data_IF_822453347378
#
_entry.id   IF_822453347378
#
_cell.length_a   1.000
_cell.length_b   1.000
_cell.length_c   1.000
_cell.angle_alpha   90.00
_cell.angle_beta   90.00
_cell.angle_gamma   90.00
#
_symmetry.space_group_name_H-M   'P 1'
#
loop_
_entity.id
_entity.type
_entity.pdbx_description
1 polymer ?
#
# COMPACT_ATOMS: atom_id res chain seq x y z
N UNK A 1 -7.49 -20.35 -6.75
CA UNK A 1 -5.63 -21.15 -6.08
C UNK A 1 -6.50 -21.86 -4.47
N UNK A 2 -6.22 -22.08 -3.70
CA UNK A 2 -6.40 -22.65 -1.88
C UNK A 2 -5.58 -21.83 -1.53
N UNK A 3 -6.60 -21.78 -0.41
CA UNK A 3 -5.30 -20.95 0.49
C UNK A 3 -4.80 -21.68 1.17
N UNK A 4 -4.16 -22.73 1.27
CA UNK A 4 -3.11 -23.12 1.63
C UNK A 4 -1.80 -23.49 0.87
N UNK A 5 -1.52 -22.97 -0.65
CA UNK A 5 -1.30 -23.61 -1.45
C UNK A 5 0.18 -22.16 -2.12
N UNK A 6 -0.11 -20.81 -0.95
CA UNK A 6 0.33 -19.46 -1.13
C UNK A 6 1.56 -19.39 0.54
N UNK A 7 2.81 -19.06 0.10
CA UNK A 7 3.68 -18.48 1.07
C UNK A 7 3.97 -17.46 0.58
N UNK A 8 4.57 -16.50 1.90
CA UNK A 8 5.56 -15.35 1.36
C UNK A 8 6.87 -15.73 2.01
N UNK A 9 7.93 -15.19 0.78
CA UNK A 9 9.14 -15.76 0.45
C UNK A 9 9.98 -15.04 1.39
N UNK A 10 9.84 -13.56 1.67
CA UNK A 10 10.65 -12.81 2.20
C UNK A 10 10.10 -12.00 3.62
N UNK A 11 10.39 -12.48 5.32
CA UNK A 11 9.85 -12.01 5.98
C UNK A 11 10.85 -11.42 6.92
N UNK A 12 10.38 -10.62 7.64
CA UNK A 12 11.84 -9.46 8.52
C UNK A 12 12.21 -10.08 10.08
N UNK A 13 10.72 -10.80 10.40
CA UNK A 13 10.85 -11.55 11.63
C UNK A 13 10.71 -12.84 11.47
N UNK A 14 10.52 -13.25 10.79
CA UNK A 14 10.26 -14.90 10.24
C UNK A 14 8.95 -15.48 11.06
N UNK A 15 8.28 -14.90 11.50
CA UNK A 15 7.68 -15.19 12.81
C UNK A 15 6.51 -14.97 11.90
N UNK A 16 5.26 -16.64 11.92
CA UNK A 16 3.99 -16.95 11.30
C UNK A 16 2.89 -16.03 11.56
N UNK A 17 3.19 -14.86 12.47
CA UNK A 17 2.11 -13.50 12.63
C UNK A 17 2.17 -12.58 11.44
N UNK A 18 3.78 -12.60 11.24
CA UNK A 18 3.93 -11.53 9.85
C UNK A 18 3.75 -12.27 8.73
N UNK A 19 4.10 -13.65 8.23
CA UNK A 19 3.60 -14.00 7.11
C UNK A 19 1.77 -14.03 6.91
N UNK A 20 1.07 -14.08 8.60
CA UNK A 20 -0.18 -13.72 8.25
C UNK A 20 -1.05 -12.79 7.93
N UNK A 21 -0.37 -11.65 8.21
CA UNK A 21 -0.49 -10.35 7.87
C UNK A 21 0.08 -9.99 6.55
N UNK A 22 0.55 -11.04 5.81
CA UNK A 22 1.10 -10.40 4.68
C UNK A 22 0.11 -11.08 3.49
N UNK A 23 -0.18 -12.29 4.26
CA UNK A 23 -0.93 -13.85 3.31
C UNK A 23 -2.58 -12.85 3.43
N UNK A 24 -3.38 -12.48 4.21
CA UNK A 24 -4.82 -11.48 4.29
C UNK A 24 -4.28 -10.59 3.63
N UNK A 25 -3.43 -10.09 3.45
CA UNK A 25 -3.39 -8.31 2.22
C UNK A 25 -3.24 -9.29 1.16
N UNK A 26 -2.46 -10.59 0.33
CA UNK A 26 -2.35 -11.05 -0.42
C UNK A 26 -3.70 -11.19 -1.22
N UNK A 27 -4.45 -11.90 0.19
CA UNK A 27 -5.71 -12.56 -0.20
C UNK A 27 -7.03 -11.50 -0.45
N UNK A 28 -6.64 -10.23 -0.08
CA UNK A 28 -7.72 -9.39 -0.43
C UNK A 28 -7.35 -9.10 -1.81
N UNK A 29 -6.19 -8.89 -2.23
CA UNK A 29 -6.32 -8.53 -4.18
C UNK A 29 -6.59 -9.88 -5.22
N UNK A 30 -6.00 -10.98 -4.25
CA UNK A 30 -6.67 -12.46 -5.03
C UNK A 30 -7.83 -12.13 -5.52
N UNK A 31 -8.80 -12.11 -4.06
CA UNK A 31 -10.34 -11.79 -4.12
C UNK A 31 -10.79 -10.69 -5.15
N UNK A 32 -10.22 -9.84 -5.38
CA UNK A 32 -9.97 -8.49 -5.62
C UNK A 32 -9.94 -8.53 -7.50
N UNK A 33 -9.33 -9.74 -8.24
CA UNK A 33 -9.30 -10.21 -9.57
C UNK A 33 -11.07 -10.36 -9.78
N UNK A 34 -12.00 -10.94 -9.32
CA UNK A 34 -12.94 -10.97 -9.87
C UNK A 34 -14.32 -9.17 -9.28
N UNK A 35 -13.84 -8.60 -8.57
CA UNK A 35 -14.00 -7.48 -8.62
C UNK A 35 -13.43 -6.75 -9.63
N UNK A 36 -12.07 -6.76 -9.76
CA UNK A 36 -11.84 -6.26 -11.38
C UNK A 36 -12.42 -6.41 -12.66
N UNK A 37 -12.49 -7.47 -12.39
CA UNK A 37 -13.74 -7.97 -14.02
C UNK A 37 -14.87 -7.50 -13.78
N UNK A 38 -15.38 -7.69 -13.03
CA UNK A 38 -16.76 -7.39 -12.80
C UNK A 38 -16.97 -6.02 -12.93
N UNK A 39 -16.13 -4.49 -12.59
CA UNK A 39 -15.95 -3.39 -12.96
C UNK A 39 -15.61 -3.35 -14.54
N UNK A 40 -14.69 -3.75 -14.98
CA UNK A 40 -14.52 -3.97 -16.31
C UNK A 40 -15.70 -4.23 -17.17
N UNK A 41 -16.68 -5.49 -17.16
CA UNK A 41 -17.33 -6.03 -17.48
C UNK A 41 -18.86 -4.82 -17.78
N UNK A 42 -18.67 -4.65 -16.30
CA UNK A 42 -19.94 -3.04 -16.54
C UNK A 42 -19.69 -1.72 -17.29
N UNK A 43 -18.45 -1.75 -17.23
CA UNK A 43 -17.95 -0.56 -17.66
C UNK A 43 -18.41 -0.43 -19.48
N UNK A 44 -17.67 -1.64 -19.88
CA UNK A 44 -18.08 -2.08 -21.35
C UNK A 44 -19.80 -2.14 -21.27
N UNK A 45 -20.19 -2.52 -20.62
CA UNK A 45 -21.96 -2.79 -21.25
C UNK A 45 -22.05 -0.88 -21.27
N UNK A 46 -21.29 -0.11 -20.77
CA UNK A 46 -21.95 1.34 -20.45
C UNK A 46 -21.46 1.75 -21.70
N UNK A 47 -20.08 1.09 -21.85
CA UNK A 47 -19.80 1.91 -23.56
C UNK A 47 -20.27 1.52 -24.73
N UNK A 48 -20.93 0.49 -24.94
CA UNK A 48 -22.09 -0.72 -25.72
C UNK A 48 -22.92 0.29 -25.69
N UNK A 49 -23.73 1.07 -24.63
CA UNK A 49 -24.94 1.53 -24.41
C UNK A 49 -25.89 0.72 -23.64
N UNK A 50 -26.77 1.05 -22.56
CA UNK A 50 -27.56 0.52 -21.94
C UNK A 50 -29.00 0.91 -22.72
N UNK A 51 -29.97 0.57 -23.22
CA UNK A 51 -31.11 1.03 -23.98
C UNK A 51 -32.61 -0.14 -23.45
N UNK A 52 -32.22 -1.25 -23.34
CA UNK A 52 -33.27 -2.59 -22.89
C UNK A 52 -33.37 -2.30 -21.73
N UNK A 53 -34.46 -2.73 -20.44
CA UNK A 53 -34.77 -3.39 -19.06
C UNK A 53 -33.81 -4.56 -18.92
N UNK A 54 -33.44 -5.48 -20.38
CA UNK A 54 -32.64 -6.59 -19.92
C UNK A 54 -31.21 -6.55 -19.68
N UNK A 55 -30.85 -5.09 -20.27
CA UNK A 55 -29.44 -4.57 -20.02
C UNK A 55 -29.07 -4.55 -18.86
N UNK A 56 -29.97 -3.47 -18.19
CA UNK A 56 -30.21 -2.74 -17.08
C UNK A 56 -30.04 -4.22 -16.04
N UNK A 57 -31.11 -4.39 -16.53
CA UNK A 57 -30.87 -5.70 -14.86
C UNK A 57 -29.81 -6.77 -15.07
N UNK A 58 -28.86 -6.49 -16.10
CA UNK A 58 -27.79 -7.67 -16.08
C UNK A 58 -26.38 -6.52 -15.50
N UNK A 59 -26.54 -5.32 -15.73
CA UNK A 59 -25.56 -4.88 -15.52
C UNK A 59 -25.89 -4.41 -13.78
N UNK A 60 -27.33 -4.51 -13.13
CA UNK A 60 -28.21 -4.46 -12.14
C UNK A 60 -27.42 -6.15 -11.31
N UNK A 61 -26.96 -7.21 -11.86
CA UNK A 61 -26.30 -8.16 -11.80
C UNK A 61 -25.22 -8.49 -11.09
N UNK A 62 -24.59 -7.89 -11.81
CA UNK A 62 -23.19 -7.92 -12.20
C UNK A 62 -22.51 -6.48 -10.63
N UNK A 63 -23.52 -4.90 -10.62
CA UNK A 63 -23.30 -4.69 -9.05
C UNK A 63 -23.43 -5.89 -7.84
N UNK A 64 -24.14 -6.38 -8.14
CA UNK A 64 -24.95 -7.27 -6.37
C UNK A 64 -23.62 -7.98 -6.75
N UNK A 65 -23.12 -8.46 -7.56
CA UNK A 65 -22.02 -9.81 -7.38
C UNK A 65 -20.86 -8.60 -7.20
N UNK A 66 -20.50 -7.66 -7.25
CA UNK A 66 -19.46 -6.98 -6.86
C UNK A 66 -19.96 -6.85 -5.16
N UNK A 67 -20.83 -6.41 -5.02
CA UNK A 67 -21.10 -5.83 -3.50
C UNK A 67 -20.99 -7.41 -2.72
N UNK A 68 -20.72 -8.67 -3.26
CA UNK A 68 -20.90 -9.63 -2.67
C UNK A 68 -19.19 -10.38 -2.58
N UNK A 69 -18.54 -9.57 -3.58
CA UNK A 69 -16.70 -9.83 -3.81
C UNK A 69 -16.32 -8.99 -2.65
N UNK A 70 -17.12 -7.79 -2.45
CA UNK A 70 -16.26 -6.79 -1.69
C UNK A 70 -17.03 -7.04 -0.20
N UNK A 71 -17.73 -7.70 0.28
CA UNK A 71 -17.97 -8.74 1.66
C UNK A 71 -16.97 -9.72 1.57
N UNK A 72 -16.55 -10.64 0.77
CA UNK A 72 -16.23 -11.77 0.98
C UNK A 72 -14.69 -10.98 1.43
N UNK A 73 -14.22 -9.71 0.73
CA UNK A 73 -12.36 -9.06 0.93
C UNK A 73 -13.12 -8.69 2.30
N UNK A 74 -14.37 -8.11 2.93
CA UNK A 74 -14.44 -7.47 4.36
C UNK A 74 -13.85 -8.66 5.05
N UNK A 75 -14.92 -10.04 4.73
CA UNK A 75 -14.29 -11.20 5.64
C UNK A 75 -12.75 -11.52 6.31
N UNK A 76 -11.68 -11.84 4.64
CA UNK A 76 -10.53 -11.66 4.61
C UNK A 76 -9.47 -10.88 5.49
N UNK A 77 -10.15 -9.28 5.02
CA UNK A 77 -9.98 -8.62 6.21
C UNK A 77 -9.88 -8.94 7.54
N UNK A 78 -11.32 -8.84 8.27
CA UNK A 78 -11.48 -9.64 9.43
C UNK A 78 -10.34 -10.83 9.90
N UNK A 79 -10.60 -11.49 9.52
CA UNK A 79 -9.66 -12.67 9.50
C UNK A 79 -8.51 -12.49 10.00
N UNK A 80 -7.27 -10.98 9.83
CA UNK A 80 -6.26 -11.10 9.99
C UNK A 80 -5.89 -11.36 11.76
N UNK A 81 -6.78 -11.17 12.03
CA UNK A 81 -7.11 -11.49 14.07
C UNK A 81 -6.92 -12.66 14.05
N UNK A 82 -6.96 -13.78 13.39
CA UNK A 82 -7.07 -14.83 13.77
C UNK A 82 -5.55 -15.39 14.27
N UNK A 83 -4.79 -15.18 13.00
CA UNK A 83 -2.96 -15.46 13.13
C UNK A 83 -2.20 -13.86 13.09
N UNK A 84 -2.70 -13.14 13.74
CA UNK A 84 -2.01 -12.06 13.92
C UNK A 84 -2.01 -10.75 15.12
N UNK A 85 -1.23 -11.10 16.33
CA UNK A 85 -1.41 -10.73 17.39
C UNK A 85 -0.99 -8.86 17.21
N UNK A 86 -2.05 -8.11 17.50
CA UNK A 86 -2.10 -6.77 18.12
C UNK A 86 -0.58 -6.15 18.06
N UNK A 87 -0.44 -6.37 20.04
CA UNK A 87 0.79 -6.00 20.51
C UNK A 87 2.09 -6.88 18.90
N UNK A 88 2.49 -7.97 18.70
CA UNK A 88 3.30 -8.54 18.08
C UNK A 88 3.37 -7.51 16.77
N UNK A 89 2.31 -7.50 15.72
CA UNK A 89 2.00 -6.22 14.57
C UNK A 89 2.92 -5.14 15.48
N UNK A 90 2.19 -4.46 16.48
CA UNK A 90 2.71 -3.10 16.61
C UNK A 90 3.90 -3.02 17.07
N UNK A 91 4.41 -3.90 17.61
CA UNK A 91 5.95 -3.60 18.75
C UNK A 91 7.16 -4.67 18.09
N UNK A 92 6.63 -5.32 17.69
CA UNK A 92 7.75 -5.96 16.64
C UNK A 92 7.69 -5.77 15.31
N UNK A 93 6.81 -6.09 14.79
CA UNK A 93 6.65 -6.01 13.11
C UNK A 93 6.69 -4.45 12.44
N UNK A 94 5.35 -3.77 13.00
CA UNK A 94 5.60 -2.31 12.29
C UNK A 94 6.56 -1.36 12.21
N UNK A 95 7.71 -1.93 13.17
CA UNK A 95 8.71 -0.91 13.14
C UNK A 95 9.37 -1.31 12.31
N UNK A 96 9.66 -2.26 11.30
CA UNK A 96 10.32 -2.84 9.97
C UNK A 96 9.57 -2.13 8.45
N UNK A 97 8.38 -1.52 9.02
CA UNK A 97 7.83 -0.88 7.78
C UNK A 97 7.19 0.62 8.17
N UNK A 98 7.54 1.06 9.11
CA UNK A 98 7.79 2.53 9.25
C UNK A 98 8.29 3.23 8.02
N UNK A 99 7.89 4.28 7.65
CA UNK A 99 8.36 4.75 6.69
C UNK A 99 9.33 6.01 7.49
N UNK A 100 9.47 6.83 6.87
CA UNK A 100 10.46 8.32 6.94
C UNK A 100 10.32 9.93 7.52
N UNK A 101 8.77 9.36 7.28
CA UNK A 101 7.65 10.40 7.15
C UNK A 101 6.63 10.19 8.20
N UNK A 102 7.41 10.21 9.71
CA UNK A 102 6.28 10.21 10.77
C UNK A 102 6.08 11.05 11.65
N UNK A 103 6.96 12.92 11.30
CA UNK A 103 6.17 13.60 12.04
C UNK A 103 7.73 15.22 11.42
N UNK A 104 7.62 16.14 11.78
CA UNK A 104 8.26 17.10 11.50
C UNK A 104 9.74 16.75 11.38
N UNK A 105 10.01 15.91 12.62
CA UNK A 105 11.15 15.13 13.22
C UNK A 105 11.86 14.47 12.71
N UNK A 106 10.94 13.46 12.18
CA UNK A 106 11.77 12.30 11.58
C UNK A 106 12.86 12.61 10.22
N UNK A 107 13.63 11.58 10.35
CA UNK A 107 14.97 11.41 9.49
C UNK A 107 14.57 11.15 8.14
N UNK A 108 15.63 11.97 7.23
CA UNK A 108 14.76 11.25 5.63
C UNK A 108 16.05 10.37 5.89
N UNK A 109 15.78 9.43 4.55
CA UNK A 109 16.68 8.55 4.25
C UNK A 109 17.55 9.00 2.97
N UNK A 110 18.70 9.11 3.12
CA UNK A 110 20.03 9.54 2.61
C UNK A 110 20.53 8.13 1.73
N UNK A 111 20.03 8.69 0.52
CA UNK A 111 20.46 7.02 -0.72
C UNK A 111 22.06 7.82 -1.32
N UNK A 112 22.89 7.41 -0.53
CA UNK A 112 24.58 7.36 -0.90
C UNK A 112 24.86 7.39 -2.26
N UNK A 113 25.52 7.96 -3.39
CA UNK A 113 25.94 7.82 -4.32
C UNK A 113 24.73 7.87 -5.72
N UNK A 114 23.51 7.96 -5.17
CA UNK A 114 22.57 8.18 -6.21
C UNK A 114 22.66 9.75 -6.87
N UNK A 115 22.86 10.19 -8.39
CA UNK A 115 22.61 11.24 -8.96
C UNK A 115 24.43 11.97 -8.11
N UNK A 116 25.46 11.38 -7.84
CA UNK A 116 26.52 11.22 -7.67
C UNK A 116 26.79 12.42 -6.22
N UNK A 117 26.35 12.62 -5.55
CA UNK A 117 26.29 13.20 -4.41
C UNK A 117 25.44 12.64 -3.20
N UNK A 118 24.14 11.61 -3.66
CA UNK A 118 23.61 11.22 -3.03
C UNK A 118 22.65 11.94 -2.79
N UNK A 119 21.13 11.58 -2.59
CA UNK A 119 19.61 11.88 -2.69
C UNK A 119 19.22 11.71 -1.37
N UNK A 120 18.75 12.57 -0.60
CA UNK A 120 17.77 12.70 0.67
C UNK A 120 16.35 12.60 0.14
N UNK A 121 15.55 11.11 0.85
CA UNK A 121 13.71 11.11 0.85
C UNK A 121 13.46 10.62 1.62
N UNK A 122 11.91 11.59 2.25
CA UNK A 122 11.28 11.31 2.66
C UNK A 122 10.24 10.25 1.95
N UNK A 123 10.48 9.12 2.00
CA UNK A 123 9.73 8.10 1.58
C UNK A 123 8.37 7.49 2.92
N UNK A 124 7.51 7.60 2.74
CA UNK A 124 6.01 6.63 3.08
C UNK A 124 6.31 5.19 3.16
N UNK A 125 6.32 4.49 4.34
CA UNK A 125 5.53 3.43 5.01
C UNK A 125 4.67 2.74 3.73
N UNK A 126 4.73 1.40 3.98
CA UNK A 126 3.76 0.77 3.19
C UNK A 126 2.43 0.86 3.90
N UNK A 127 1.03 1.14 2.77
CA UNK A 127 0.02 1.16 3.98
C UNK A 127 -1.03 0.94 2.63
N UNK A 128 -1.97 0.23 3.04
CA UNK A 128 -3.66 -0.35 2.22
C UNK A 128 -3.69 0.78 0.89
N UNK A 129 -3.39 2.24 1.73
CA UNK A 129 -3.73 3.31 0.45
C UNK A 129 -3.05 2.76 -1.16
N UNK A 130 -1.94 2.36 -0.86
CA UNK A 130 -1.09 1.77 -1.97
C UNK A 130 -1.58 0.41 -3.13
N UNK A 131 -2.85 0.09 -2.47
CA UNK A 131 -3.76 -0.86 -3.42
C UNK A 131 -4.22 -0.41 -4.67
N UNK A 132 -4.01 -0.91 -5.36
CA UNK A 132 -4.67 -0.27 -6.91
C UNK A 132 -6.07 -0.72 -6.81
N UNK A 133 -6.51 -1.54 -6.15
CA UNK A 133 -8.32 -1.66 -5.93
C UNK A 133 -8.56 -1.00 -5.14
N UNK A 134 -8.44 -0.86 -4.27
CA UNK A 134 -9.12 0.40 -3.23
C UNK A 134 -9.44 1.46 -4.23
N UNK A 135 -8.23 2.06 -5.19
CA UNK A 135 -8.29 3.32 -5.62
C UNK A 135 -9.60 3.04 -7.23
N UNK A 136 -9.39 1.80 -7.72
CA UNK A 136 -10.45 1.49 -8.34
C UNK A 136 -11.73 1.18 -8.23
N UNK A 137 -12.16 0.48 -6.91
CA UNK A 137 -13.35 1.03 -6.33
C UNK A 137 -13.80 2.22 -6.10
N UNK A 138 -13.22 3.71 -5.97
CA UNK A 138 -13.56 4.50 -5.34
C UNK A 138 -13.83 4.96 -6.86
N UNK A 139 -13.22 4.75 -8.17
CA UNK A 139 -13.19 5.60 -9.34
C UNK A 139 -14.21 4.78 -10.17
N UNK A 140 -14.76 3.33 -9.95
CA UNK A 140 -15.70 2.89 -10.74
C UNK A 140 -17.22 3.31 -9.83
N UNK A 141 -17.21 3.73 -8.61
CA UNK A 141 -18.14 3.85 -7.71
C UNK A 141 -18.55 5.70 -7.53
N UNK A 142 -17.69 6.67 -8.67
CA UNK A 142 -18.14 7.88 -7.99
C UNK A 142 -17.82 8.81 -7.01
N UNK A 143 -16.80 7.51 -6.51
CA UNK A 143 -16.62 8.18 -4.91
C UNK A 143 -15.39 9.19 -5.05
N UNK A 144 -15.58 10.78 -4.45
CA UNK A 144 -14.42 11.55 -4.39
C UNK A 144 -13.81 11.96 -3.28
N UNK A 145 -12.76 11.86 -3.10
CA UNK A 145 -12.26 12.23 -1.59
C UNK A 145 -11.88 13.80 -1.68
N UNK A 146 -11.85 14.37 -0.45
CA UNK A 146 -11.29 15.45 -0.48
C UNK A 146 -10.01 16.59 -0.22
N UNK A 147 -9.47 16.78 -1.42
CA UNK A 147 -8.06 17.79 -1.41
C UNK A 147 -7.45 18.08 -0.12
N UNK A 148 -6.67 17.62 0.60
CA UNK A 148 -6.39 17.90 2.35
C UNK A 148 -5.30 19.02 1.98
N UNK A 149 -5.80 20.55 2.17
CA UNK A 149 -4.95 21.10 2.65
C UNK A 149 -3.60 21.56 3.62
N UNK A 150 -3.28 20.13 3.71
CA UNK A 150 -2.42 20.36 5.06
C UNK A 150 -0.99 19.06 4.76
N UNK A 151 -1.18 18.23 3.36
CA UNK A 151 -0.30 17.01 3.76
C UNK A 151 0.75 17.12 2.89
N UNK A 152 2.15 17.88 3.49
CA UNK A 152 3.15 18.25 2.38
C UNK A 152 3.36 16.71 1.56
N UNK A 153 3.71 16.49 0.28
CA UNK A 153 4.18 15.63 -0.23
C UNK A 153 4.99 14.99 0.02
N UNK A 154 5.50 13.47 -0.37
CA UNK A 154 7.33 13.69 -0.93
C UNK A 154 8.04 14.59 -1.73
N UNK A 155 8.57 15.07 -0.29
CA UNK A 155 9.64 16.60 -0.63
C UNK A 155 10.40 15.53 -0.66
N UNK A 156 11.03 16.16 -2.77
CA UNK A 156 12.09 15.49 -3.09
C UNK A 156 13.12 17.19 -2.53
N UNK A 157 14.19 16.78 -1.64
CA UNK A 157 14.81 17.95 -1.17
C UNK A 157 16.07 18.20 -1.72
N UNK A 158 15.99 18.72 -2.93
CA UNK A 158 17.06 18.62 -4.62
C UNK A 158 18.16 19.67 -3.39
N UNK A 159 18.36 20.19 -2.56
CA UNK A 159 19.36 21.18 -1.87
C UNK A 159 19.36 20.60 -0.24
N UNK A 160 20.41 19.51 -0.42
CA UNK A 160 20.83 19.88 1.22
C UNK A 160 22.73 20.09 1.21
N UNK A 161 22.43 20.86 2.16
CA UNK A 161 24.07 21.01 2.53
C UNK A 161 25.20 20.20 2.00
N UNK A 162 26.04 20.58 1.55
CA UNK A 162 27.45 19.30 0.94
C UNK A 162 28.06 18.89 2.28
N UNK A 163 27.37 18.54 3.39
CA UNK A 163 28.27 18.09 4.27
C UNK A 163 27.21 17.42 5.28
N UNK A 164 27.51 15.32 5.11
CA UNK A 164 26.51 14.95 5.88
C UNK A 164 26.26 15.02 7.09
N UNK A 165 25.44 15.07 8.21
CA UNK A 165 25.08 15.55 9.35
C UNK A 165 26.31 14.61 10.01
N UNK A 166 26.91 15.01 10.73
CA UNK A 166 27.91 14.68 12.04
C UNK A 166 27.25 13.50 12.34
N UNK A 167 27.34 12.33 12.25
CA UNK A 167 27.30 11.31 12.85
C UNK A 167 27.23 10.73 13.90
N UNK A 168 26.57 10.67 14.85
CA UNK A 168 26.29 10.84 16.50
C UNK A 168 27.68 10.11 16.56
N UNK A 169 28.30 11.10 17.53
CA UNK A 169 29.81 10.78 17.28
C UNK A 169 30.71 9.67 18.51
N UNK A 170 30.60 8.29 18.14
CA UNK A 170 31.90 7.42 18.72
C UNK A 170 32.72 8.48 18.29
N UNK A 171 33.13 9.11 19.32
CA UNK A 171 35.11 9.83 19.39
C UNK A 171 35.50 8.47 19.77
N UNK A 172 36.45 8.03 18.89
CA UNK A 172 37.99 7.37 19.66
C UNK A 172 37.73 5.73 19.53
N UNK A 173 38.85 4.94 18.97
CA UNK A 173 39.42 4.11 18.58
C UNK A 173 38.66 2.43 18.47
N UNK A 174 39.37 1.89 17.55
CA UNK A 174 39.08 0.30 17.52
C UNK A 174 38.15 -0.17 16.46
N UNK A 175 38.07 -0.17 15.34
CA UNK A 175 37.39 -0.91 14.37
C UNK A 175 37.55 -2.46 14.34
N UNK A 176 37.25 -3.07 14.86
CA UNK A 176 36.38 -4.54 15.04
C UNK A 176 35.30 -5.36 16.08
N UNK A 177 34.26 -4.36 16.02
CA UNK A 177 33.29 -4.70 17.44
C UNK A 177 32.11 -4.43 16.56
N UNK A 178 31.44 -5.29 16.16
CA UNK A 178 29.84 -5.49 15.65
C UNK A 178 29.24 -5.24 16.83
N UNK A 179 29.49 -5.77 17.98
CA UNK A 179 28.37 -6.30 19.31
C UNK A 179 28.12 -4.23 19.70
N UNK A 180 28.24 -3.17 19.10
CA UNK A 180 27.32 -2.30 19.45
C UNK A 180 26.35 -1.21 19.06
N UNK A 181 25.95 -2.08 18.08
CA UNK A 181 24.86 -1.68 17.61
C UNK A 181 23.49 -1.41 18.87
N UNK A 182 22.95 -0.04 18.85
CA UNK A 182 21.83 0.06 20.00
C UNK A 182 20.36 -0.72 19.70
N UNK A 183 20.33 -1.07 19.04
CA UNK A 183 19.21 -1.76 18.30
C UNK A 183 19.79 -3.79 18.38
N UNK A 184 20.64 -4.24 18.87
CA UNK A 184 21.01 -5.39 19.09
C UNK A 184 21.29 -5.81 20.47
N UNK A 185 20.76 -5.13 21.76
CA UNK A 185 21.06 -4.96 22.58
C UNK A 185 20.26 -5.35 23.43
N UNK A 186 18.89 -5.56 23.19
CA UNK A 186 17.43 -6.00 23.82
C UNK A 186 16.24 -7.30 23.38
N UNK A 187 17.54 -7.76 22.84
CA UNK A 187 16.43 -9.48 22.77
C UNK A 187 17.38 -10.99 23.09
N UNK A 188 17.42 -10.88 24.49
CA UNK A 188 17.43 -12.15 25.26
C UNK A 188 16.67 -12.33 25.37
N UNK A 189 15.76 -13.76 25.17
CA UNK A 189 15.92 -14.96 24.91
C UNK A 189 15.33 -15.89 23.81
N UNK A 190 15.85 -16.63 23.01
CA UNK A 190 16.07 -17.91 22.97
C UNK A 190 17.28 -18.80 22.55
N UNK A 191 17.38 -19.66 22.87
CA UNK A 191 18.48 -20.45 23.23
C UNK A 191 19.67 -21.10 22.05
N UNK A 192 20.91 -21.64 22.16
CA UNK A 192 22.27 -21.48 21.72
C UNK A 192 22.19 -23.11 20.72
N UNK A 193 21.64 -22.94 19.37
CA UNK A 193 22.30 -24.28 18.80
C UNK A 193 22.37 -23.76 17.19
N UNK A 194 22.40 -22.46 16.47
CA UNK A 194 22.90 -21.93 14.78
C UNK A 194 23.60 -21.02 14.72
N UNK A 195 25.05 -21.60 14.18
CA UNK A 195 26.04 -20.62 14.32
C UNK A 195 26.74 -21.58 12.61
N UNK A 196 25.96 -20.67 11.64
CA UNK A 196 26.53 -21.35 10.52
C UNK A 196 28.23 -20.88 9.58
N UNK A 197 28.80 -20.82 10.74
CA UNK A 197 30.70 -20.36 10.50
C UNK A 197 31.65 -21.41 11.09
N UNK A 198 31.46 -22.64 10.92
CA UNK A 198 32.34 -23.74 11.11
C UNK A 198 32.32 -24.45 10.04
N UNK A 199 33.10 -24.45 9.22
CA UNK A 199 33.82 -25.53 8.71
C UNK A 199 35.69 -25.32 7.91
N UNK A 200 36.01 -26.43 8.61
CA UNK A 200 37.80 -26.64 8.94
C UNK A 200 37.98 -26.26 6.84
N UNK A 201 39.40 -25.81 7.12
CA UNK A 201 40.39 -25.74 5.95
C UNK A 201 41.13 -27.09 5.26
N UNK A 202 40.49 -27.00 3.80
CA UNK A 202 41.37 -27.79 3.15
C UNK A 202 41.42 -27.35 1.81
N UNK A 203 43.05 -27.62 1.73
CA UNK A 203 43.34 -27.11 0.56
C UNK A 203 43.09 -27.59 -0.86
N UNK A 204 42.79 -26.94 -2.26
CA UNK A 204 43.99 -26.89 -3.37
C UNK A 204 43.57 -26.23 -4.20
N UNK A 205 43.82 -24.79 -4.53
CA UNK A 205 44.78 -24.54 -5.75
C UNK A 205 44.32 -23.94 -7.27
N UNK A 206 44.60 -22.84 -7.40
CA UNK A 206 44.69 -22.36 -8.68
C UNK A 206 43.74 -22.54 -9.84
N UNK A 207 43.36 -21.50 -10.34
CA UNK A 207 43.93 -20.58 -11.50
C UNK A 207 43.14 -19.35 -11.66
N UNK A 208 43.56 -18.39 -12.10
CA UNK A 208 43.58 -16.73 -12.08
C UNK A 208 42.84 -16.79 -13.52
N UNK A 209 41.73 -16.09 -13.70
CA UNK A 209 41.25 -15.44 -15.18
C UNK A 209 40.05 -14.27 -14.67
N UNK A 210 40.24 -12.79 -14.55
CA UNK A 210 39.73 -11.56 -15.19
C UNK A 210 38.38 -11.94 -15.29
N UNK A 211 37.84 -10.94 -14.67
CA UNK A 211 36.19 -10.39 -14.62
C UNK A 211 36.60 -9.92 -16.14
N UNK A 212 35.51 -9.90 -17.04
CA UNK A 212 35.21 -9.23 -18.58
C UNK A 212 34.58 -8.34 -17.87
N UNK A 213 34.89 -6.57 -18.95
CA UNK A 213 33.96 -5.76 -18.35
C UNK A 213 32.69 -5.63 -18.66
N UNK A 214 31.82 -5.39 -18.27
CA UNK A 214 30.23 -5.08 -18.03
C UNK A 214 30.07 -3.98 -19.18
N UNK A 215 29.89 -4.44 -20.54
CA UNK A 215 29.60 -4.45 -21.64
C UNK A 215 27.47 -3.87 -21.66
N UNK A 216 27.08 -2.50 -22.21
CA UNK A 216 25.88 -2.29 -21.58
C UNK A 216 24.93 -3.30 -22.45
N UNK A 217 23.83 -4.34 -22.19
CA UNK A 217 22.89 -4.94 -22.31
C UNK A 217 21.97 -3.66 -22.67
N UNK A 218 22.26 -3.50 -24.59
CA UNK A 218 20.77 -3.08 -24.74
C UNK A 218 19.68 -4.28 -24.88
N UNK A 219 18.67 -3.83 -23.82
CA UNK A 219 17.77 -4.69 -24.53
C UNK A 219 17.04 -4.23 -25.43
N UNK A 220 17.12 -5.13 -27.05
CA UNK A 220 15.94 -5.20 -27.98
C UNK A 220 15.33 -6.22 -27.21
N UNK A 221 14.21 -6.09 -26.77
CA UNK A 221 13.24 -6.40 -26.90
C UNK A 221 12.24 -5.91 -27.43
N UNK A 222 10.99 -5.92 -28.37
CA UNK A 222 10.50 -5.25 -28.88
C UNK A 222 9.22 -5.14 -28.08
N UNK A 223 8.63 -3.70 -27.54
CA UNK A 223 7.93 -3.33 -27.07
C UNK A 223 6.16 -4.15 -27.84
N UNK A 224 5.59 -4.60 -27.50
CA UNK A 224 4.40 -5.27 -28.37
C UNK A 224 3.10 -4.06 -27.29
N UNK A 225 3.66 -2.74 -27.51
CA UNK A 225 2.27 -2.17 -27.51
C UNK A 225 1.73 -1.51 -28.26
N UNK A 226 0.84 -1.75 -28.69
CA UNK A 226 -0.20 -1.57 -29.81
C UNK A 226 -0.21 -0.07 -30.49
N UNK A 227 0.11 0.45 -31.11
CA UNK A 227 0.64 1.53 -31.56
C UNK A 227 -0.61 3.39 -31.58
N UNK A 228 -1.62 2.25 -31.25
CA UNK A 228 -3.12 3.16 -31.68
C UNK A 228 -3.45 3.76 -29.86
N UNK A 229 -2.99 3.52 -28.99
CA UNK A 229 -3.34 4.22 -27.46
C UNK A 229 -2.23 5.67 -27.84
N UNK A 230 -3.85 6.65 -28.35
CA UNK A 230 -3.44 8.24 -28.65
C UNK A 230 -3.86 8.03 -26.90
N UNK A 231 -3.14 8.73 -26.17
CA UNK A 231 -3.17 9.36 -24.93
C UNK A 231 -3.52 10.59 -25.34
N UNK A 232 -4.36 10.85 -24.90
CA UNK A 232 -5.01 12.34 -24.92
C UNK A 232 -4.08 13.76 -23.91
N UNK A 233 -3.08 14.24 -24.93
CA UNK A 233 -2.89 15.37 -23.80
C UNK A 233 -3.79 16.09 -22.53
N UNK A 234 -3.36 15.72 -21.50
CA UNK A 234 -4.25 16.35 -20.77
C UNK A 234 -4.04 17.38 -20.76
N UNK A 235 -5.51 18.29 -20.48
CA UNK A 235 -4.99 19.98 -19.90
C UNK A 235 -4.89 19.45 -18.70
N UNK A 236 -4.33 20.85 -17.52
CA UNK A 236 -4.09 20.47 -16.94
C UNK A 236 -5.35 20.34 -15.55
N UNK A 237 -5.19 18.77 -15.25
CA UNK A 237 -6.16 18.29 -13.94
C UNK A 237 -5.98 19.13 -12.82
N UNK A 238 -6.66 19.01 -11.81
CA UNK A 238 -5.91 20.04 -10.78
C UNK A 238 -5.13 19.13 -9.91
N UNK A 239 -4.21 19.07 -9.59
CA UNK A 239 -3.13 18.02 -8.27
C UNK A 239 -4.06 17.76 -7.90
N UNK A 240 -3.88 16.41 -7.48
CA UNK A 240 -4.50 15.80 -6.34
C UNK A 240 -3.55 15.69 -5.38
N UNK A 241 -3.65 16.62 -4.16
CA UNK A 241 -2.78 16.56 -2.87
C UNK A 241 -3.63 15.54 -1.92
N UNK A 242 -4.63 15.04 -2.13
CA UNK A 242 -5.05 13.61 -1.24
C UNK A 242 -4.42 13.08 -0.95
N UNK A 243 -4.49 12.19 0.04
CA UNK A 243 -3.39 11.49 0.91
C UNK A 243 -3.33 9.86 -0.08
N UNK A 244 -4.40 9.44 -0.96
CA UNK A 244 -4.68 8.38 -1.75
C UNK A 244 -4.05 9.11 -3.33
N UNK A 245 -3.72 10.40 -3.22
CA UNK A 245 -3.67 11.13 -4.81
C UNK A 245 -1.62 10.71 -4.58
N UNK A 246 -0.95 11.24 -3.39
CA UNK A 246 -0.09 10.66 -2.99
C UNK A 246 0.54 9.37 -3.06
N UNK A 247 -0.16 8.45 -2.58
CA UNK A 247 -0.06 7.08 -2.30
C UNK A 247 -0.01 6.11 -3.90
N UNK A 248 -0.52 6.76 -4.95
CA UNK A 248 -0.26 6.12 -6.75
C UNK A 248 0.57 6.27 -6.63
N UNK A 249 1.75 7.16 -6.28
CA UNK A 249 3.37 7.12 -6.95
C UNK A 249 4.09 5.62 -6.22
N UNK A 250 3.53 5.09 -5.32
CA UNK A 250 4.15 4.08 -4.69
C UNK A 250 3.51 2.86 -4.76
N UNK A 251 2.98 2.82 -6.40
CA UNK A 251 2.29 1.84 -7.33
C UNK A 251 3.06 1.37 -8.45
N UNK A 252 3.43 0.11 -8.64
CA UNK A 252 3.84 0.21 -9.73
C UNK A 252 3.53 0.61 -11.41
N UNK A 253 4.22 1.42 -12.53
CA UNK A 253 4.15 2.20 -13.56
C UNK A 253 2.31 1.69 -14.19
N UNK A 254 2.85 0.04 -14.44
CA UNK A 254 1.24 0.06 -14.82
C UNK A 254 -0.03 -0.18 -14.35
N UNK A 255 0.54 -0.11 -12.69
CA UNK A 255 -1.29 -0.03 -11.96
C UNK A 255 -1.80 1.82 -12.13
N UNK A 256 -0.33 2.24 -12.00
CA UNK A 256 -0.82 3.89 -12.52
C UNK A 256 -1.56 4.37 -13.77
N UNK A 257 -0.91 3.81 -14.37
CA UNK A 257 -1.91 4.47 -15.89
C UNK A 257 -2.65 3.11 -16.33
N UNK A 258 -3.23 2.00 -15.79
CA UNK A 258 -4.05 1.43 -15.25
C UNK A 258 -5.77 2.50 -14.78
N UNK A 259 -5.11 3.32 -13.29
CA UNK A 259 -6.16 3.77 -12.70
C UNK A 259 -6.40 5.42 -13.38
N UNK A 260 -5.44 6.16 -13.99
CA UNK A 260 -5.75 6.85 -15.19
C UNK A 260 -6.30 6.92 -16.58
N UNK A 261 -6.24 5.73 -16.70
CA UNK A 261 -7.44 4.82 -17.83
C UNK A 261 -8.21 4.91 -17.53
N UNK A 262 -9.09 4.28 -16.19
CA UNK A 262 -9.87 4.10 -16.11
C UNK A 262 -11.01 5.30 -15.15
N UNK A 263 -9.83 6.04 -14.65
CA UNK A 263 -10.34 7.74 -14.99
C UNK A 263 -11.23 8.40 -15.66
N UNK A 264 -9.96 8.67 -17.24
CA UNK A 264 -10.15 8.76 -18.54
C UNK A 264 -11.53 8.68 -19.21
N UNK A 265 -12.00 6.85 -19.02
CA UNK A 265 -13.09 6.58 -19.22
C UNK A 265 -14.59 7.73 -18.96
N UNK A 266 -14.40 9.02 -18.34
CA UNK A 266 -15.70 10.34 -18.34
C UNK A 266 -16.47 10.20 -19.83
N UNK A 267 -15.82 9.57 -20.70
CA UNK A 267 -17.01 9.45 -21.99
C UNK A 267 -18.15 9.16 -21.77
N UNK A 268 -18.75 8.41 -21.05
CA UNK A 268 -20.34 7.99 -20.96
C UNK A 268 -20.85 7.77 -19.25
N UNK A 269 -21.78 7.72 -19.48
CA UNK A 269 -22.71 8.05 -18.46
C UNK A 269 -22.22 7.14 -16.84
N UNK A 270 -22.18 7.77 -15.76
CA UNK A 270 -21.14 6.89 -14.69
C UNK A 270 -21.88 5.83 -14.07
N UNK A 271 -22.27 4.84 -13.75
CA UNK A 271 -22.67 3.87 -13.30
C UNK A 271 -23.57 4.75 -12.45
N UNK A 272 -22.98 5.46 -11.43
CA UNK A 272 -23.66 6.56 -10.62
C UNK A 272 -25.44 7.01 -11.58
N UNK A 273 -24.48 7.49 -12.74
CA UNK A 273 -25.81 8.34 -13.15
C UNK A 273 -26.76 7.19 -14.13
N UNK A 274 -26.46 5.98 -14.06
CA UNK A 274 -27.52 5.20 -14.71
C UNK A 274 -28.56 4.60 -13.42
N UNK A 275 -27.78 4.39 -12.49
CA UNK A 275 -28.45 4.35 -11.60
C UNK A 275 -29.61 4.99 -10.76
N UNK A 276 -29.15 6.44 -10.97
CA UNK A 276 -30.16 7.21 -10.95
C UNK A 276 -31.67 7.47 -11.58
N UNK A 277 -31.67 6.78 -12.69
CA UNK A 277 -32.43 6.42 -13.77
C UNK A 277 -33.31 5.18 -13.53
N UNK A 278 -33.34 4.17 -12.88
CA UNK A 278 -33.47 2.94 -12.84
C UNK A 278 -33.46 2.27 -11.27
N UNK A 279 -34.70 2.32 -10.59
CA UNK A 279 -34.96 1.64 -9.69
C UNK A 279 -34.56 0.36 -8.93
N UNK A 280 -34.12 -0.27 -10.08
CA UNK A 280 -33.80 -1.86 -10.03
C UNK A 280 -32.11 -1.35 -9.53
N UNK A 281 -31.46 -1.03 -10.83
CA UNK A 281 -30.14 -0.37 -10.38
C UNK A 281 -29.55 0.29 -9.52
N UNK A 282 -29.92 1.41 -8.61
CA UNK A 282 -30.71 2.07 -7.82
C UNK A 282 -30.02 1.27 -6.61
N UNK A 283 -30.73 0.15 -6.88
CA UNK A 283 -30.78 -1.15 -5.25
C UNK A 283 -29.05 -1.34 -5.15
N UNK A 284 -29.21 -2.12 -6.37
CA UNK A 284 -27.85 -2.98 -6.90
C UNK A 284 -26.43 -1.82 -6.34
N UNK A 285 -26.64 -0.71 -7.14
CA UNK A 285 -25.68 0.15 -6.55
C UNK A 285 -24.92 0.64 -5.71
N UNK A 286 -26.55 0.85 -4.56
CA UNK A 286 -26.22 0.98 -3.11
C UNK A 286 -25.78 -0.13 -2.62
N UNK A 287 -26.17 -0.90 -2.49
CA UNK A 287 -25.73 -2.62 -1.78
C UNK A 287 -24.37 -2.57 -2.61
N UNK A 288 -23.40 -2.25 -3.66
CA UNK A 288 -21.82 -2.19 -3.95
C UNK A 288 -21.73 -0.92 -2.53
N UNK A 289 -22.07 0.35 -2.81
CA UNK A 289 -21.77 1.07 -1.84
C UNK A 289 -21.74 0.97 -0.27
N UNK A 290 -23.13 0.12 0.10
CA UNK A 290 -23.09 -0.45 1.70
C UNK A 290 -21.66 -1.35 1.84
N UNK A 291 -21.44 -2.55 0.43
CA UNK A 291 -20.61 -3.13 1.12
C UNK A 291 -19.05 -2.93 1.07
N UNK A 292 -18.70 -1.35 0.30
CA UNK A 292 -17.39 -1.01 0.72
C UNK A 292 -17.64 -0.01 1.72
N UNK A 293 -18.23 0.40 2.38
CA UNK A 293 -18.51 0.96 3.60
C UNK A 293 -18.58 0.12 4.65
N UNK A 294 -19.11 -0.81 5.17
CA UNK A 294 -19.07 -1.75 5.38
C UNK A 294 -17.32 -2.20 5.62
N UNK A 295 -16.74 -2.47 4.63
CA UNK A 295 -15.32 -2.64 4.04
C UNK A 295 -14.27 -1.64 5.11
N UNK A 296 -14.77 -0.81 4.79
CA UNK A 296 -14.03 0.98 5.63
C UNK A 296 -13.86 0.49 6.69
N UNK A 297 -15.55 0.19 7.48
CA UNK A 297 -15.54 -0.05 8.67
C UNK A 297 -14.87 -0.81 9.45
N UNK A 298 -15.04 -2.38 8.82
CA UNK A 298 -13.92 -3.49 9.27
C UNK A 298 -12.41 -2.94 9.30
N UNK A 299 -11.90 -2.16 7.96
CA UNK A 299 -10.62 -1.44 8.18
C UNK A 299 -9.72 -0.68 9.30
N UNK A 300 -11.11 0.49 9.59
CA UNK A 300 -11.29 1.29 10.78
C UNK A 300 -11.02 0.67 12.24
N UNK A 301 -12.22 -0.70 12.54
CA UNK A 301 -11.44 -1.28 13.41
C UNK A 301 -10.47 -2.13 13.48
N UNK A 302 -10.27 -2.87 11.89
CA UNK A 302 -8.44 -3.76 12.24
C UNK A 302 -7.60 -1.99 12.38
N UNK A 303 -7.56 -1.30 12.27
CA UNK A 303 -6.51 -0.10 13.09
C UNK A 303 -6.14 0.32 14.16
N UNK A 304 -7.84 0.35 14.27
CA UNK A 304 -7.92 0.64 16.21
C UNK A 304 -7.55 -0.35 16.71
N UNK A 305 -7.76 -1.30 16.21
CA UNK A 305 -6.89 -2.57 17.48
C UNK A 305 -5.59 -3.29 17.26
N UNK A 306 -5.08 -2.77 15.90
CA UNK A 306 -3.47 -2.72 15.82
C UNK A 306 -2.63 -2.03 15.57
N UNK A 307 -2.68 -0.77 15.76
CA UNK A 307 -2.60 0.37 16.14
C UNK A 307 -2.36 1.37 16.98
N UNK A 308 -3.96 1.59 17.54
CA UNK A 308 -4.39 2.65 18.33
C UNK A 308 -4.14 1.85 19.93
N UNK A 309 -4.94 1.17 19.91
CA UNK A 309 -5.08 0.25 21.34
C UNK A 309 -3.60 0.03 21.58
N UNK A 310 -2.95 -0.35 21.29
CA UNK A 310 -1.16 -1.15 21.27
C UNK A 310 -0.74 -0.05 21.52
N UNK A 311 -0.63 1.89 20.68
CA UNK A 311 0.21 2.72 20.99
C UNK A 311 -0.33 3.59 22.56
N UNK A 312 -2.06 3.14 22.49
CA UNK A 312 -2.23 3.91 24.01
C UNK A 312 -1.68 2.61 25.13
N UNK A 313 -1.31 1.63 25.02
CA UNK A 313 -1.11 0.67 26.24
C UNK A 313 0.07 0.67 26.91
N UNK A 314 -0.21 1.12 28.46
CA UNK A 314 1.36 1.19 29.14
C UNK A 314 2.22 0.84 29.45
N UNK A 315 1.92 -0.60 29.24
CA UNK A 315 2.43 -1.70 29.42
C UNK A 315 3.92 -2.14 29.20
N UNK A 316 4.53 -2.04 28.02
CA UNK A 316 5.56 -2.70 27.12
C UNK A 316 7.15 -1.09 27.03
N UNK A 317 6.19 -0.01 26.64
CA UNK A 317 7.62 0.49 26.54
C UNK A 317 6.54 2.23 26.24
N UNK A 318 6.87 3.15 26.41
CA UNK A 318 6.48 4.70 25.97
C UNK A 318 6.84 5.26 24.95
N UNK A 319 5.98 4.98 23.91
CA UNK A 319 6.38 5.69 22.46
C UNK A 319 6.37 7.15 22.76
N UNK A 320 7.60 7.75 22.61
CA UNK A 320 7.90 9.25 23.04
C UNK A 320 6.93 10.22 22.00
N UNK A 321 6.54 9.53 20.55
CA UNK A 321 5.87 10.63 19.70
C UNK A 321 4.08 10.43 20.36
N UNK A 322 3.75 9.45 21.57
CA UNK A 322 2.31 10.06 22.06
C UNK A 322 2.23 11.42 22.64
N UNK A 323 3.42 11.98 23.09
CA UNK A 323 3.25 13.20 23.90
C UNK A 323 3.08 14.00 23.38
N UNK A 324 3.17 14.02 21.05
CA UNK A 324 2.67 15.25 20.09
C UNK A 324 0.93 14.85 20.20
N UNK A 325 0.21 14.11 20.76
CA UNK A 325 -0.87 13.97 20.45
C UNK A 325 -2.25 12.73 19.31
N UNK A 326 -1.08 12.66 18.59
CA UNK A 326 -1.92 12.10 17.27
C UNK A 326 -1.35 10.54 16.88
N UNK A 327 -2.19 9.78 17.40
CA UNK A 327 -1.50 8.51 16.72
C UNK A 327 -1.34 8.16 15.15
N UNK A 328 -0.43 8.23 14.64
CA UNK A 328 -0.07 7.79 13.06
C UNK A 328 -0.06 7.07 12.68
N UNK A 329 -0.56 6.43 11.14
CA UNK A 329 -0.19 5.44 10.56
C UNK A 329 1.54 4.99 10.13
N UNK A 330 1.72 3.79 9.63
CA UNK A 330 3.14 3.45 8.57
C UNK A 330 3.38 4.60 8.04
N UNK A 331 2.56 4.77 7.22
CA UNK A 331 2.29 6.21 6.07
C UNK A 331 2.01 7.53 6.82
N UNK A 332 2.60 7.77 8.00
CA UNK A 332 2.79 8.80 8.49
C UNK A 332 1.31 9.88 8.90
N UNK A 333 0.47 9.25 8.98
CA UNK A 333 -0.80 10.10 8.52
C UNK A 333 -1.93 9.67 9.36
N UNK A 334 -2.73 10.75 10.00
CA UNK A 334 -3.19 10.43 11.48
C UNK A 334 -4.43 9.74 10.52
N UNK A 335 -5.07 8.66 11.29
CA UNK A 335 -5.60 7.16 10.75
C UNK A 335 -7.13 7.12 10.66
N UNK A 336 -7.51 7.79 12.20
CA UNK A 336 -8.94 7.56 12.23
C UNK A 336 -9.52 9.15 11.75
N UNK A 337 -9.38 10.01 11.80
CA UNK A 337 -10.07 11.09 10.97
C UNK A 337 -9.98 10.50 9.27
N UNK A 338 -8.92 10.87 8.93
CA UNK A 338 -8.67 10.22 7.33
C UNK A 338 -9.98 8.90 7.15
N UNK A 339 -9.66 8.15 7.77
CA UNK A 339 -10.42 6.47 7.47
C UNK A 339 -11.79 6.90 7.69
N UNK A 340 -12.28 7.90 8.83
CA UNK A 340 -13.91 8.16 8.89
C UNK A 340 -14.20 8.93 7.61
N UNK A 341 -13.13 9.72 6.86
CA UNK A 341 -13.64 10.89 6.13
C UNK A 341 -14.02 9.52 5.12
N UNK A 342 -13.30 9.19 4.58
CA UNK A 342 -13.28 8.01 3.35
C UNK A 342 -14.54 7.42 3.03
N UNK A 343 -14.88 6.87 4.81
CA UNK A 343 -16.59 5.88 5.41
C UNK A 343 -17.48 6.63 4.52
N UNK A 344 -17.24 7.89 5.40
CA UNK A 344 -18.47 8.92 5.25
C UNK A 344 -18.39 9.09 3.76
N UNK A 345 -17.26 9.30 2.87
CA UNK A 345 -17.60 9.85 1.54
C UNK A 345 -18.39 8.86 0.54
N UNK A 346 -18.59 7.25 0.95
CA UNK A 346 -18.62 6.61 0.54
C UNK A 346 -20.21 6.37 0.09
N UNK A 347 -20.32 6.67 1.50
CA UNK A 347 -22.19 6.61 1.71
C UNK A 347 -22.47 7.82 1.42
N UNK A 348 -22.00 9.14 1.19
CA UNK A 348 -22.75 10.17 0.18
C UNK A 348 -22.86 10.13 -0.92
N UNK A 349 -22.62 9.11 -1.70
CA UNK A 349 -22.58 9.36 -3.21
C UNK A 349 -24.20 8.02 -2.94
N UNK A 350 -24.55 7.44 -2.74
CA UNK A 350 -25.63 6.86 -2.61
C UNK A 350 -26.73 7.77 -3.31
N UNK A 351 -27.81 6.76 -4.29
CA UNK A 351 -28.95 7.67 -5.05
C UNK A 351 -30.19 7.29 -4.81
#
# INVERSE_FOLDING_TARGET
MSSSNIRIKDLFTRDPQEEHFFLTSARIEIRGLEAMNIMAKCLRQIEEGISSEAEQARLASSLTRLAQVIDDITTILDAVREGCDPMFFYFTFRPWIRGADQGADSPMWFYEGVDGQGVAMQCSGPSAGQSALMHAFDVFLDIVHPNSRGSRGCSFAINLPMTPPSSPGMHGKDVNDISQCPFASKMAIVDSAYNPHVQSSRNQAGTGLDTPPLTPLESEAPTIIPADLKIPAHGQEPIDTSFLGRMRKYMPGGHQLFLDHLRSLNFGPTVRALAQKSPHMTSSYNAALQALSRFRDAHIRVVTRYVICPARSKTIVRDPALDSGSVRGTGGTSLVPLLKVYRDETLHRRV
#
